data_IF_729979277798
#
_entry.id   IF_729979277798
#
_cell.length_a   1.000
_cell.length_b   1.000
_cell.length_c   1.000
_cell.angle_alpha   90.00
_cell.angle_beta   90.00
_cell.angle_gamma   90.00
#
_symmetry.space_group_name_H-M   'P 1'
#
loop_
_entity.id
_entity.type
_entity.pdbx_description
1 polymer ?
#
# COMPACT_ATOMS: atom_id res chain seq x y z
N UNK A 1 25.61 -0.62 -0.81
CA UNK A 1 26.81 -0.49 0.37
C UNK A 1 27.14 0.83 1.28
N UNK A 2 27.25 2.14 0.45
CA UNK A 2 26.69 3.64 1.30
C UNK A 2 26.01 3.48 2.44
N UNK A 3 24.95 2.99 2.42
CA UNK A 3 24.11 3.60 2.85
C UNK A 3 24.20 2.52 4.13
N UNK A 4 24.79 1.29 4.16
CA UNK A 4 25.13 0.28 5.44
C UNK A 4 26.58 1.32 6.08
N UNK A 5 27.79 1.48 5.72
CA UNK A 5 29.00 1.98 5.94
C UNK A 5 28.08 3.23 6.89
N UNK A 6 27.41 4.01 6.07
CA UNK A 6 27.11 5.43 6.82
C UNK A 6 26.26 5.21 8.43
N UNK A 7 25.06 3.89 8.12
CA UNK A 7 24.57 3.73 8.91
C UNK A 7 25.10 3.29 10.69
N UNK A 8 26.26 2.38 10.04
CA UNK A 8 27.24 2.10 11.03
C UNK A 8 28.22 3.11 11.45
N UNK A 9 28.71 3.99 10.55
CA UNK A 9 29.41 5.28 11.20
C UNK A 9 28.39 6.01 12.27
N UNK A 10 26.69 6.42 12.01
CA UNK A 10 25.90 6.84 12.81
C UNK A 10 25.99 6.47 13.83
N UNK A 11 26.13 5.33 14.31
CA UNK A 11 25.93 4.37 15.66
C UNK A 11 24.62 4.49 16.20
N UNK A 12 23.90 5.44 15.74
CA UNK A 12 22.29 5.40 16.65
C UNK A 12 21.51 4.25 16.72
N UNK A 13 21.61 2.99 16.86
CA UNK A 13 20.88 2.00 16.51
C UNK A 13 21.29 1.03 16.04
N UNK A 14 20.90 0.01 16.45
CA UNK A 14 21.43 -2.06 16.21
C UNK A 14 20.61 -1.78 14.89
N UNK A 15 21.69 -2.69 14.32
CA UNK A 15 21.64 -2.48 12.78
C UNK A 15 21.62 -4.06 12.64
N UNK A 16 20.82 -4.56 11.55
CA UNK A 16 20.66 -5.85 10.59
C UNK A 16 20.85 -5.49 9.17
N UNK A 17 21.29 -5.96 8.29
CA UNK A 17 21.65 -6.32 7.22
C UNK A 17 20.56 -6.94 6.45
N UNK A 18 19.74 -7.06 5.42
CA UNK A 18 19.35 -7.82 4.45
C UNK A 18 19.46 -7.64 2.69
N UNK A 19 19.95 -8.76 2.08
CA UNK A 19 19.91 -8.75 0.69
C UNK A 19 18.68 -9.45 0.51
N UNK A 20 18.48 -8.90 -0.25
CA UNK A 20 17.09 -9.52 -1.54
C UNK A 20 17.51 -10.24 -2.77
N UNK A 21 17.71 -11.46 -2.65
CA UNK A 21 18.57 -12.08 -3.70
C UNK A 21 17.13 -12.46 -4.80
N UNK A 22 16.71 -11.98 -5.92
CA UNK A 22 15.60 -12.50 -7.09
C UNK A 22 15.96 -13.70 -7.73
N UNK A 23 16.81 -14.56 -7.61
CA UNK A 23 17.76 -15.45 -8.33
C UNK A 23 17.00 -15.81 -9.98
N UNK A 24 17.74 -14.38 -10.58
CA UNK A 24 16.88 -13.72 -11.92
C UNK A 24 18.23 -13.97 -12.65
N UNK A 25 19.51 -13.62 -12.05
CA UNK A 25 20.68 -13.63 -12.52
C UNK A 25 21.81 -14.80 -11.75
N UNK A 26 22.65 -15.41 -12.59
CA UNK A 26 23.79 -16.01 -11.62
C UNK A 26 25.08 -15.24 -10.49
N UNK A 27 24.63 -13.94 -10.82
CA UNK A 27 25.75 -12.71 -10.43
C UNK A 27 24.86 -12.39 -9.13
N UNK A 28 24.00 -12.36 -8.53
CA UNK A 28 23.44 -11.96 -7.58
C UNK A 28 23.49 -12.85 -6.65
N UNK A 29 23.99 -14.33 -6.29
CA UNK A 29 24.61 -15.15 -5.50
C UNK A 29 25.88 -14.15 -4.92
N UNK A 30 26.50 -14.06 -5.93
CA UNK A 30 28.15 -13.31 -5.64
C UNK A 30 28.09 -11.98 -4.86
N UNK A 31 26.62 -11.25 -5.81
CA UNK A 31 26.65 -9.76 -4.86
C UNK A 31 26.22 -9.71 -3.32
N UNK A 32 25.45 -10.49 -3.03
CA UNK A 32 24.46 -11.03 -1.79
C UNK A 32 25.92 -11.56 -0.85
N UNK A 33 26.82 -12.73 -1.63
CA UNK A 33 27.91 -12.78 -0.34
C UNK A 33 29.22 -11.57 -0.32
N UNK A 34 29.24 -10.41 -1.10
CA UNK A 34 29.98 -9.83 -0.75
C UNK A 34 29.35 -8.54 0.15
N UNK A 35 28.13 -8.49 -0.19
CA UNK A 35 27.26 -7.73 0.92
C UNK A 35 27.47 -8.69 2.77
N UNK A 36 27.16 -9.64 2.93
CA UNK A 36 27.76 -10.50 3.89
C UNK A 36 28.76 -10.19 4.32
N UNK A 37 29.61 -10.21 3.60
CA UNK A 37 31.05 -10.10 3.96
C UNK A 37 31.24 -8.83 4.88
N UNK A 38 31.00 -8.04 3.61
CA UNK A 38 31.06 -6.69 4.40
C UNK A 38 30.37 -6.33 5.50
N UNK A 39 29.05 -6.86 5.73
CA UNK A 39 28.78 -6.61 7.08
C UNK A 39 29.38 -7.31 8.32
N UNK A 40 29.66 -8.44 7.78
CA UNK A 40 30.73 -9.02 9.09
C UNK A 40 31.48 -8.26 9.37
N UNK A 41 32.44 -8.02 8.25
CA UNK A 41 33.68 -6.73 8.78
C UNK A 41 33.60 -5.73 9.55
N UNK A 42 31.72 -5.60 9.70
CA UNK A 42 31.66 -3.84 9.96
C UNK A 42 30.65 -4.39 11.29
N UNK A 43 31.11 -5.83 11.87
CA UNK A 43 30.24 -6.55 13.12
C UNK A 43 28.52 -6.38 12.67
N UNK A 44 28.23 -6.48 12.01
CA UNK A 44 26.60 -6.45 11.49
C UNK A 44 26.45 -7.77 10.86
N UNK A 45 25.07 -8.00 11.86
CA UNK A 45 24.20 -9.35 11.58
C UNK A 45 24.21 -9.23 9.89
N UNK A 46 23.86 -10.35 9.09
CA UNK A 46 23.28 -10.20 7.35
C UNK A 46 22.52 -11.29 7.31
N UNK A 47 21.21 -10.82 6.45
CA UNK A 47 19.92 -12.26 6.17
C UNK A 47 20.40 -12.00 4.52
N UNK A 48 20.34 -13.44 3.71
CA UNK A 48 20.25 -13.19 2.42
C UNK A 48 18.81 -14.01 2.33
N UNK A 49 17.70 -13.00 1.92
CA UNK A 49 16.38 -13.04 1.85
C UNK A 49 15.87 -13.66 0.19
N UNK A 50 15.68 -14.82 -0.54
CA UNK A 50 15.50 -15.70 -1.43
C UNK A 50 14.33 -15.52 -2.02
N UNK A 51 14.19 -15.01 -3.66
CA UNK A 51 12.72 -15.15 -4.16
C UNK A 51 12.68 -16.82 -5.10
N UNK A 52 12.04 -17.31 -4.69
CA UNK A 52 11.79 -18.05 -5.90
C UNK A 52 10.54 -18.78 -6.00
N UNK A 53 9.50 -17.70 -6.11
CA UNK A 53 7.94 -17.67 -6.47
C UNK A 53 7.51 -16.94 -7.73
N UNK A 54 8.00 -16.88 -8.98
CA UNK A 54 7.80 -16.27 -10.09
C UNK A 54 7.16 -17.25 -10.97
N UNK A 55 5.82 -16.85 -11.14
CA UNK A 55 5.00 -17.51 -11.85
C UNK A 55 4.89 -17.54 -13.24
N UNK A 56 6.29 -16.75 -13.63
CA UNK A 56 5.62 -16.22 -15.19
C UNK A 56 4.85 -15.59 -15.90
N UNK A 57 4.10 -15.18 -14.66
CA UNK A 57 2.94 -14.42 -15.27
C UNK A 57 2.93 -12.91 -15.23
N UNK A 58 2.71 -12.02 -15.98
CA UNK A 58 2.56 -10.44 -15.69
C UNK A 58 3.84 -9.92 -15.64
N UNK A 59 4.07 -8.80 -15.43
CA UNK A 59 5.34 -8.03 -15.63
C UNK A 59 6.39 -8.29 -14.34
N UNK A 60 7.35 -8.86 -14.45
CA UNK A 60 8.08 -9.58 -14.00
C UNK A 60 9.11 -8.36 -13.07
N UNK A 61 9.42 -7.04 -13.16
CA UNK A 61 9.52 -6.08 -12.89
C UNK A 61 8.60 -5.79 -11.77
N UNK A 62 7.63 -5.91 -11.83
CA UNK A 62 6.48 -5.43 -10.73
C UNK A 62 6.50 -6.37 -9.66
N UNK A 63 6.59 -7.63 -10.05
CA UNK A 63 6.22 -9.12 -8.84
C UNK A 63 7.61 -8.75 -8.07
N UNK A 64 9.14 -8.88 -8.53
CA UNK A 64 9.99 -8.75 -7.64
C UNK A 64 9.99 -7.32 -7.01
N UNK A 65 9.78 -6.74 -7.34
CA UNK A 65 9.24 -5.16 -6.32
C UNK A 65 8.03 -5.43 -5.59
N UNK A 66 7.34 -6.16 -5.66
CA UNK A 66 6.54 -6.32 -4.81
C UNK A 66 7.04 -7.90 -4.03
N UNK A 67 7.52 -8.69 -4.55
CA UNK A 67 8.01 -9.83 -3.71
C UNK A 67 9.26 -9.39 -3.10
N UNK A 68 9.88 -8.34 -2.93
CA UNK A 68 11.30 -7.54 -1.96
C UNK A 68 10.45 -7.05 -1.01
N UNK A 69 9.69 -6.30 -1.16
CA UNK A 69 8.77 -5.18 -0.39
C UNK A 69 7.78 -6.59 0.81
N UNK A 70 7.66 -7.59 0.33
CA UNK A 70 6.78 -8.90 1.53
C UNK A 70 7.58 -9.49 2.17
N UNK A 71 9.35 -9.86 1.40
CA UNK A 71 10.03 -10.15 2.32
C UNK A 71 10.80 -9.19 3.39
N UNK A 72 11.19 -8.20 2.55
CA UNK A 72 11.76 -6.98 3.64
C UNK A 72 10.78 -7.00 5.18
N UNK A 73 9.19 -6.68 4.90
CA UNK A 73 8.43 -6.75 5.51
C UNK A 73 8.29 -7.42 6.86
N UNK A 74 8.06 -9.35 6.02
CA UNK A 74 8.12 -10.38 7.11
C UNK A 74 8.93 -10.42 7.35
N UNK A 75 10.67 -10.24 6.76
CA UNK A 75 11.90 -10.58 7.83
C UNK A 75 11.96 -9.27 8.94
N UNK A 76 11.00 -8.27 8.51
CA UNK A 76 11.00 -6.78 9.46
C UNK A 76 10.78 -7.45 11.11
N UNK A 77 9.90 -8.08 10.49
CA UNK A 77 8.53 -8.29 11.88
C UNK A 77 9.06 -9.60 12.88
N UNK A 78 9.75 -10.63 11.84
CA UNK A 78 10.23 -11.74 12.80
C UNK A 78 11.53 -11.23 13.37
N UNK A 79 12.38 -10.27 13.09
CA UNK A 79 13.63 -9.89 13.54
C UNK A 79 13.13 -8.90 14.70
N UNK A 80 11.76 -8.19 14.71
CA UNK A 80 11.50 -7.55 15.58
C UNK A 80 11.96 -5.69 15.10
N UNK A 81 12.64 -5.61 13.86
CA UNK A 81 13.14 -3.95 13.49
C UNK A 81 11.90 -3.21 13.49
N UNK A 82 11.80 -2.09 13.74
CA UNK A 82 11.26 -0.94 13.74
C UNK A 82 11.24 -0.08 12.17
N UNK A 83 12.21 -0.09 11.89
CA UNK A 83 12.53 0.50 10.69
C UNK A 83 13.39 -0.35 9.50
N UNK A 84 13.06 -0.18 8.27
CA UNK A 84 13.73 -0.53 6.96
C UNK A 84 14.33 0.74 6.22
N UNK A 85 15.77 1.01 6.29
CA UNK A 85 16.75 1.76 5.70
C UNK A 85 16.34 1.03 3.87
N UNK A 86 15.80 2.16 3.06
CA UNK A 86 16.34 1.88 1.71
C UNK A 86 17.54 2.83 0.99
N UNK A 87 18.28 2.59 0.81
CA UNK A 87 19.26 3.26 -0.16
C UNK A 87 18.96 4.08 -1.70
N UNK A 88 17.40 4.63 -1.53
CA UNK A 88 17.07 5.59 -2.58
C UNK A 88 17.64 7.41 -2.27
N UNK A 89 18.65 7.48 -3.67
CA UNK A 89 19.28 9.03 -4.03
C UNK A 89 18.53 9.72 -4.81
N UNK A 90 19.10 10.94 -4.27
CA UNK A 90 18.43 12.18 -5.61
C UNK A 90 18.07 11.68 -6.59
N UNK A 91 19.19 11.23 -7.79
CA UNK A 91 18.93 10.40 -8.82
C UNK A 91 17.77 9.87 -8.87
N UNK A 92 17.26 8.61 -7.83
CA UNK A 92 15.97 7.61 -7.95
C UNK A 92 14.84 8.41 -7.77
N UNK A 93 15.29 9.68 -7.10
CA UNK A 93 13.77 10.87 -7.30
C UNK A 93 13.73 11.31 -8.50
N UNK A 94 14.78 11.89 -9.24
CA UNK A 94 14.39 12.42 -10.72
C UNK A 94 14.02 11.83 -11.53
N UNK A 95 14.50 10.12 -11.20
CA UNK A 95 13.94 9.60 -12.18
C UNK A 95 12.57 9.04 -12.10
N UNK A 96 12.46 8.75 -10.68
CA UNK A 96 10.73 8.71 -10.53
C UNK A 96 9.88 9.88 -11.02
N UNK A 97 10.58 11.42 -10.34
CA UNK A 97 9.70 12.44 -11.54
C UNK A 97 9.64 12.33 -12.99
N UNK A 98 10.40 11.82 -13.38
CA UNK A 98 10.16 12.18 -14.90
C UNK A 98 9.41 10.85 -15.87
N UNK A 99 9.98 9.70 -15.07
CA UNK A 99 8.54 8.55 -14.95
C UNK A 99 7.27 8.65 -15.11
N UNK A 100 6.70 9.62 -14.31
CA UNK A 100 5.70 9.99 -13.38
C UNK A 100 4.95 11.15 -14.42
N UNK A 101 5.91 11.80 -14.57
CA UNK A 101 5.48 12.67 -15.65
C UNK A 101 5.14 12.48 -17.08
N UNK A 102 5.84 11.66 -17.14
CA UNK A 102 5.89 11.14 -18.88
C UNK A 102 4.43 10.08 -18.64
N UNK A 103 3.93 9.42 -17.65
CA UNK A 103 2.23 8.79 -17.57
C UNK A 103 1.84 10.05 -17.51
N UNK A 104 1.81 11.31 -17.62
CA UNK A 104 0.77 12.26 -17.11
C UNK A 104 0.10 12.44 -15.76
N UNK A 105 0.98 11.78 -14.73
CA UNK A 105 0.60 11.74 -13.23
C UNK A 105 0.62 13.21 -12.50
N UNK A 106 -0.33 13.59 -11.70
CA UNK A 106 -0.82 15.04 -11.09
C UNK A 106 0.16 14.90 -9.84
N UNK A 107 -0.41 15.75 -9.01
CA UNK A 107 0.22 15.96 -7.27
C UNK A 107 0.83 15.24 -7.18
N UNK A 108 -0.23 13.95 -6.69
CA UNK A 108 0.07 12.95 -5.82
C UNK A 108 1.30 11.77 -6.67
N UNK A 109 1.57 11.70 -7.36
CA UNK A 109 2.06 11.19 -8.59
C UNK A 109 4.15 11.78 -8.43
N UNK A 110 3.32 13.20 -9.07
CA UNK A 110 4.80 14.19 -9.26
C UNK A 110 5.60 14.50 -7.83
N UNK A 111 5.16 13.84 -6.69
CA UNK A 111 5.46 14.32 -5.23
C UNK A 111 6.58 13.16 -5.42
N UNK A 112 6.83 11.72 -5.83
CA UNK A 112 7.80 11.00 -5.57
C UNK A 112 7.66 10.11 -4.45
N UNK A 113 8.79 9.71 -4.41
CA UNK A 113 8.97 9.26 -3.30
C UNK A 113 9.32 9.93 -1.75
N UNK A 114 8.34 9.04 -1.31
CA UNK A 114 8.31 9.73 0.38
C UNK A 114 9.83 9.34 1.29
N UNK A 115 10.31 10.60 2.25
CA UNK A 115 11.31 10.31 3.10
C UNK A 115 11.57 8.93 3.97
N UNK A 116 9.88 8.89 4.51
CA UNK A 116 9.89 7.62 5.26
C UNK A 116 8.02 7.73 5.03
N UNK A 117 7.82 5.86 5.30
CA UNK A 117 6.18 5.58 4.69
C UNK A 117 6.32 4.41 5.45
N UNK A 118 5.25 4.22 6.10
CA UNK A 118 4.34 3.36 7.15
C UNK A 118 3.97 2.44 6.29
N UNK A 119 3.90 0.96 6.02
CA UNK A 119 3.55 0.14 5.41
C UNK A 119 3.74 -1.34 5.55
N UNK A 120 2.15 -2.12 5.55
CA UNK A 120 3.35 -3.73 6.20
C UNK A 120 3.56 -3.65 7.09
N UNK A 121 2.85 -3.00 8.77
CA UNK A 121 3.36 -3.27 10.15
C UNK A 121 5.32 -2.51 10.00
N UNK A 122 5.65 -2.01 8.88
CA UNK A 122 6.98 -1.69 9.32
C UNK A 122 7.20 0.10 8.70
N UNK A 123 8.07 0.58 9.20
CA UNK A 123 8.47 1.68 8.93
C UNK A 123 9.61 2.11 8.13
N UNK A 124 9.42 2.09 6.67
CA UNK A 124 10.11 2.32 5.51
C UNK A 124 11.26 3.58 5.24
N UNK A 125 11.91 3.75 5.82
CA UNK A 125 12.57 5.02 5.36
C UNK A 125 13.97 5.22 4.14
N UNK A 126 13.67 6.53 4.18
CA UNK A 126 14.70 6.22 2.84
C UNK A 126 15.79 7.72 3.14
N UNK A 127 16.60 7.62 4.03
CA UNK A 127 17.65 8.82 4.40
C UNK A 127 18.42 9.65 3.52
N UNK A 128 18.75 8.96 1.88
CA UNK A 128 19.78 9.71 0.95
C UNK A 128 18.88 10.01 -0.23
N UNK A 129 17.37 10.27 0.13
CA UNK A 129 16.90 11.46 -0.95
C UNK A 129 17.48 11.94 -1.62
N UNK A 130 18.09 13.38 -0.56
CA UNK A 130 18.70 14.61 -0.78
C UNK A 130 20.08 13.99 -1.26
N UNK A 131 21.04 13.12 -1.18
CA UNK A 131 22.10 12.83 -1.40
C UNK A 131 22.16 11.93 -3.08
N UNK A 132 23.23 13.05 -3.94
CA UNK A 132 23.43 12.40 -4.96
C UNK A 132 23.87 10.77 -5.73
N UNK A 133 23.73 10.12 -6.56
CA UNK A 133 25.10 9.05 -6.41
C UNK A 133 26.26 8.65 -6.90
N UNK A 134 26.60 10.59 -7.00
CA UNK A 134 27.82 10.69 -7.38
C UNK A 134 28.76 10.97 -5.74
N UNK A 135 28.13 11.85 -5.11
CA UNK A 135 28.48 12.56 -3.72
C UNK A 135 28.75 10.84 -3.08
N UNK A 136 27.69 10.08 -2.93
CA UNK A 136 27.69 8.91 -2.26
C UNK A 136 29.26 7.76 -2.98
N UNK A 137 29.56 7.74 -4.32
CA UNK A 137 30.60 7.24 -4.75
C UNK A 137 31.89 7.97 -4.54
N UNK A 138 31.97 9.42 -4.15
CA UNK A 138 32.97 10.11 -4.23
C UNK A 138 33.46 10.29 -2.73
N UNK A 139 32.42 9.69 -1.78
CA UNK A 139 32.62 9.49 0.00
C UNK A 139 33.29 8.23 -0.19
N UNK A 140 32.99 7.42 -0.89
CA UNK A 140 33.03 5.66 -0.58
C UNK A 140 34.40 5.55 -1.18
N UNK A 141 35.00 6.46 -1.79
CA UNK A 141 36.20 6.22 -2.86
C UNK A 141 37.38 7.05 -1.73
N UNK A 142 36.74 8.01 -1.12
CA UNK A 142 37.54 8.94 0.04
C UNK A 142 37.93 7.86 1.03
N UNK A 143 36.82 7.38 1.31
CA UNK A 143 37.01 6.24 2.65
C UNK A 143 37.60 4.68 2.24
N UNK A 144 37.97 4.16 0.47
CA UNK A 144 38.43 3.18 0.13
C UNK A 144 37.78 2.47 0.37
N UNK A 145 36.43 2.60 0.37
CA UNK A 145 35.53 1.48 0.16
C UNK A 145 35.10 0.62 -0.92
N UNK A 146 34.84 -0.52 -0.77
CA UNK A 146 34.36 -1.15 -2.25
C UNK A 146 32.58 -0.77 -2.20
N UNK A 147 32.42 -0.87 -3.64
CA UNK A 147 31.33 -1.51 -4.36
C UNK A 147 31.17 -2.13 -5.52
N UNK A 148 30.10 -3.02 -5.67
CA UNK A 148 29.49 -3.27 -6.81
C UNK A 148 28.86 -2.34 -7.67
N UNK A 149 28.93 -2.75 -8.80
CA UNK A 149 28.26 -1.69 -10.34
C UNK A 149 28.00 -2.80 -10.44
N UNK A 150 26.84 -2.75 -10.72
CA UNK A 150 25.36 -4.00 -11.24
C UNK A 150 25.17 -3.44 -12.90
N UNK A 151 26.20 -4.46 -13.79
CA UNK A 151 25.76 -4.22 -15.04
C UNK A 151 24.62 -3.59 -15.76
N UNK A 152 23.62 -4.72 -15.21
CA UNK A 152 22.15 -3.93 -15.48
C UNK A 152 21.32 -2.66 -15.33
N UNK A 153 22.19 -2.00 -14.65
CA UNK A 153 21.62 -0.69 -14.71
C UNK A 153 22.08 -0.09 -15.95
N UNK A 154 22.83 -0.88 -17.11
CA UNK A 154 22.92 -0.28 -18.92
C UNK A 154 21.76 -0.77 -19.59
N UNK A 155 20.95 -1.56 -19.22
CA UNK A 155 19.82 -2.56 -20.07
C UNK A 155 18.84 -1.22 -20.40
N UNK A 156 19.01 -1.15 -21.77
CA UNK A 156 17.80 0.24 -22.37
C UNK A 156 16.39 -0.66 -22.26
N UNK A 157 16.34 -1.81 -22.37
CA UNK A 157 15.03 -1.95 -22.05
C UNK A 157 14.00 -1.56 -21.58
N UNK A 158 14.34 -1.00 -20.10
CA UNK A 158 14.27 -0.64 -18.59
C UNK A 158 13.70 0.37 -18.37
N UNK A 159 12.22 1.26 -18.32
CA UNK A 159 12.27 2.29 -18.40
C UNK A 159 12.77 2.79 -17.31
N UNK A 160 13.60 2.70 -16.46
CA UNK A 160 14.34 3.90 -15.57
C UNK A 160 15.72 4.11 -15.98
N UNK A 161 16.60 3.26 -16.81
CA UNK A 161 17.43 3.01 -17.97
C UNK A 161 17.48 4.57 -18.98
N UNK A 162 16.02 4.45 -19.66
CA UNK A 162 15.49 5.34 -20.31
C UNK A 162 15.33 6.88 -19.52
N UNK A 163 14.61 6.73 -18.70
CA UNK A 163 14.62 8.16 -17.87
C UNK A 163 16.21 8.86 -17.24
N UNK A 164 16.92 8.08 -16.94
CA UNK A 164 18.60 8.06 -16.64
C UNK A 164 19.09 8.94 -17.91
N UNK A 165 19.00 8.24 -19.25
CA UNK A 165 19.58 9.07 -20.22
C UNK A 165 19.07 10.38 -20.89
N UNK A 166 17.69 10.16 -20.92
CA UNK A 166 16.60 11.34 -20.87
C UNK A 166 17.18 12.53 -19.81
N UNK A 167 17.03 12.43 -18.60
CA UNK A 167 17.74 13.17 -17.66
C UNK A 167 19.14 13.78 -18.23
N UNK A 168 20.04 12.88 -18.53
CA UNK A 168 21.15 13.89 -19.35
C UNK A 168 21.02 14.66 -20.05
N UNK A 169 20.01 14.47 -21.36
CA UNK A 169 19.77 15.16 -22.51
C UNK A 169 19.17 16.24 -22.03
N UNK A 170 17.94 16.40 -21.15
CA UNK A 170 17.25 17.37 -20.54
C UNK A 170 18.13 18.31 -19.12
N UNK A 171 19.49 17.98 -19.25
CA UNK A 171 20.02 18.76 -18.04
C UNK A 171 20.68 20.21 -18.59
N UNK A 172 20.86 20.05 -20.17
CA UNK A 172 21.43 21.59 -20.66
C UNK A 172 20.05 22.92 -20.44
N UNK A 173 18.81 22.25 -20.42
CA UNK A 173 17.60 23.13 -20.54
C UNK A 173 17.53 23.52 -18.89
N UNK A 174 18.27 22.89 -18.18
CA UNK A 174 17.94 23.46 -17.27
C UNK A 174 17.24 22.49 -15.87
N UNK A 175 16.82 20.94 -16.97
CA UNK A 175 16.00 19.77 -15.87
C UNK A 175 17.12 18.92 -15.44
N UNK A 176 17.57 19.38 -14.52
CA UNK A 176 18.68 18.67 -13.46
C UNK A 176 18.20 18.23 -12.75
N UNK A 177 18.94 16.86 -11.87
CA UNK A 177 18.50 15.73 -11.07
C UNK A 177 17.82 16.48 -9.77
N UNK A 178 18.65 17.84 -9.70
CA UNK A 178 18.70 18.47 -8.64
C UNK A 178 16.77 19.49 -8.65
N UNK A 179 17.06 19.83 -9.72
CA UNK A 179 15.51 20.57 -9.61
C UNK A 179 14.27 19.71 -9.87
N UNK A 180 14.52 18.35 -10.37
CA UNK A 180 13.24 17.65 -10.28
C UNK A 180 13.08 16.97 -9.41
N UNK A 181 14.01 16.39 -8.64
CA UNK A 181 14.07 16.47 -7.25
C UNK A 181 13.04 17.82 -6.20
N UNK A 182 14.20 18.50 -6.11
CA UNK A 182 13.16 19.89 -5.66
C UNK A 182 11.58 20.24 -6.20
N UNK A 183 11.13 20.03 -7.33
CA UNK A 183 10.01 19.92 -7.76
C UNK A 183 9.06 18.98 -7.17
N UNK A 184 9.76 17.64 -7.15
CA UNK A 184 9.14 16.94 -6.46
C UNK A 184 8.84 17.44 -4.88
N UNK A 185 9.42 17.46 -4.04
CA UNK A 185 9.82 17.96 -3.09
C UNK A 185 8.54 19.34 -2.60
N UNK A 186 8.41 19.87 -3.71
CA UNK A 186 7.29 21.26 -4.11
C UNK A 186 5.91 20.29 -4.23
N UNK A 187 5.82 19.43 -4.46
CA UNK A 187 4.55 18.76 -5.04
C UNK A 187 4.19 17.93 -4.02
N UNK A 188 4.91 17.59 -3.22
CA UNK A 188 4.81 16.46 -1.74
C UNK A 188 3.82 17.84 -0.70
N UNK A 189 4.50 19.09 -0.81
CA UNK A 189 3.94 19.96 0.33
C UNK A 189 2.76 20.42 -0.34
N UNK A 190 2.56 20.30 -1.62
CA UNK A 190 1.38 20.98 -2.49
C UNK A 190 -0.07 19.61 -2.06
N UNK A 191 0.95 18.57 -2.08
CA UNK A 191 0.05 17.35 -1.61
C UNK A 191 -0.40 17.14 -0.15
N UNK A 192 0.56 17.73 0.54
CA UNK A 192 -0.03 17.74 1.99
C UNK A 192 -0.90 18.68 2.41
N UNK A 193 -1.07 19.83 1.62
CA UNK A 193 -2.19 20.95 2.23
C UNK A 193 -3.89 20.32 1.59
N UNK A 194 -3.81 19.54 0.41
CA UNK A 194 -4.54 18.80 -0.60
C UNK A 194 -5.28 17.97 0.39
N UNK A 195 -4.36 17.12 1.11
CA UNK A 195 -4.78 16.24 1.37
C UNK A 195 -5.33 16.88 3.07
N UNK A 196 -5.34 17.42 4.15
CA UNK A 196 -5.52 18.44 5.15
C UNK A 196 -6.98 18.89 4.28
N UNK A 197 -7.21 19.39 2.99
CA UNK A 197 -8.40 19.66 2.87
C UNK A 197 -9.59 18.60 2.38
N UNK A 198 -9.03 17.52 2.26
CA UNK A 198 -9.92 16.73 1.72
C UNK A 198 -10.52 15.88 3.03
N UNK A 199 -9.10 15.58 4.33
CA UNK A 199 -9.34 14.92 5.45
C UNK A 199 -10.56 16.12 6.14
N UNK A 200 -10.07 17.35 6.45
CA UNK A 200 -11.52 18.20 7.04
C UNK A 200 -12.71 18.43 6.42
N UNK A 201 -13.13 18.21 5.05
CA UNK A 201 -14.09 17.84 4.36
C UNK A 201 -14.87 17.01 4.59
N UNK A 202 -14.09 15.65 4.46
CA UNK A 202 -14.46 14.25 5.16
C UNK A 202 -15.36 13.90 6.42
N UNK A 203 -14.70 14.85 7.50
CA UNK A 203 -15.70 15.18 8.78
C UNK A 203 -16.95 15.58 8.81
N UNK A 204 -17.35 16.37 7.93
CA UNK A 204 -19.00 17.04 7.56
C UNK A 204 -19.80 15.70 7.18
N UNK A 205 -19.27 15.33 5.72
CA UNK A 205 -19.97 14.46 4.84
C UNK A 205 -19.75 13.15 4.49
N UNK A 206 -18.93 12.60 5.40
CA UNK A 206 -18.35 10.91 5.28
C UNK A 206 -18.86 10.56 6.56
N UNK A 207 -19.78 9.36 6.38
CA UNK A 207 -19.87 8.33 7.58
C UNK A 207 -19.36 7.03 7.40
N UNK A 208 -19.13 6.48 8.59
CA UNK A 208 -18.65 4.88 8.88
C UNK A 208 -19.91 3.74 9.23
N UNK A 209 -20.45 3.23 8.18
CA UNK A 209 -21.39 2.11 8.26
C UNK A 209 -21.47 0.67 8.44
N UNK A 210 -20.99 0.19 9.59
CA UNK A 210 -20.20 -1.35 9.86
C UNK A 210 -19.42 -1.53 8.30
N UNK A 211 -18.41 -0.95 8.00
CA UNK A 211 -17.66 -1.44 7.44
C UNK A 211 -17.78 -0.80 5.40
N UNK A 212 -19.04 -0.14 5.34
CA UNK A 212 -18.89 0.71 4.16
C UNK A 212 -18.91 2.12 4.86
N UNK A 213 -18.69 2.80 3.59
CA UNK A 213 -18.29 4.42 3.81
C UNK A 213 -19.17 5.03 2.99
N UNK A 214 -19.88 6.15 3.40
CA UNK A 214 -21.15 6.97 3.02
C UNK A 214 -20.45 7.95 3.32
N UNK A 215 -21.29 9.01 1.90
CA UNK A 215 -20.96 10.34 1.57
C UNK A 215 -22.40 10.87 1.19
N UNK A 216 -22.54 11.79 2.17
CA UNK A 216 -24.25 13.15 1.56
C UNK A 216 -23.40 13.43 0.01
N UNK A 217 -24.39 13.01 -0.55
CA UNK A 217 -24.29 13.31 -2.27
C UNK A 217 -24.17 14.68 -3.29
N UNK A 218 -24.46 15.61 -1.82
CA UNK A 218 -24.67 16.79 -2.48
C UNK A 218 -23.66 17.40 -1.84
N UNK A 219 -23.29 17.41 -0.51
CA UNK A 219 -21.59 17.77 -0.41
C UNK A 219 -21.18 17.15 -0.92
N UNK A 220 -20.95 16.58 -1.17
CA UNK A 220 -19.82 15.69 -2.08
C UNK A 220 -19.43 16.78 -3.45
N UNK A 221 -20.89 16.91 -4.04
CA UNK A 221 -20.68 17.13 -5.37
C UNK A 221 -20.12 18.88 -5.22
N UNK A 222 -20.65 19.30 -4.12
CA UNK A 222 -20.11 20.83 -3.81
C UNK A 222 -18.95 21.24 -3.68
N UNK A 223 -18.02 19.79 -3.38
CA UNK A 223 -16.58 20.12 -3.55
C UNK A 223 -15.94 20.24 -4.87
N UNK A 224 -14.46 20.78 -4.47
CA UNK A 224 -13.76 21.21 -5.70
C UNK A 224 -13.27 19.71 -6.23
N UNK A 225 -13.54 19.32 -7.15
CA UNK A 225 -13.21 18.31 -8.01
C UNK A 225 -11.96 16.90 -7.70
N UNK A 226 -10.69 17.95 -7.30
CA UNK A 226 -9.52 16.72 -6.73
C UNK A 226 -10.03 16.44 -5.39
N UNK A 227 -10.88 17.71 -4.12
CA UNK A 227 -10.98 17.04 -3.16
C UNK A 227 -11.78 15.63 -2.83
N UNK A 228 -12.69 16.10 -3.92
CA UNK A 228 -14.36 14.91 -4.16
C UNK A 228 -13.53 13.82 -4.60
N UNK A 229 -12.36 13.46 -5.93
CA UNK A 229 -11.61 12.28 -6.12
C UNK A 229 -10.76 12.05 -5.42
N UNK A 230 -9.88 12.99 -4.37
CA UNK A 230 -9.38 12.29 -2.99
C UNK A 230 -10.38 11.41 -2.13
N UNK A 231 -11.27 12.20 -1.74
CA UNK A 231 -11.98 11.30 -0.69
C UNK A 231 -12.60 9.49 -1.50
N UNK A 232 -13.16 9.93 -2.77
CA UNK A 232 -13.52 8.75 -3.11
C UNK A 232 -12.73 7.58 -3.35
N UNK A 233 -11.47 7.65 -3.92
CA UNK A 233 -10.50 7.22 -4.05
C UNK A 233 -9.67 6.40 -3.08
N UNK A 234 -9.78 7.55 -1.61
CA UNK A 234 -9.48 7.11 -0.22
C UNK A 234 -10.30 5.70 0.52
N UNK A 235 -11.66 5.95 0.05
CA UNK A 235 -12.73 5.19 0.19
C UNK A 235 -12.85 4.67 -0.03
N UNK A 236 -12.55 3.84 -1.24
CA UNK A 236 -11.97 2.87 -1.87
C UNK A 236 -10.58 1.98 -1.61
N UNK A 237 -9.77 2.75 -1.54
CA UNK A 237 -8.40 1.71 -0.72
C UNK A 237 -8.82 1.23 0.36
N UNK A 238 -9.77 1.96 1.17
CA UNK A 238 -9.91 1.84 2.21
C UNK A 238 -10.83 0.87 2.63
N UNK A 239 -12.06 0.43 1.81
CA UNK A 239 -12.80 -0.85 2.13
C UNK A 239 -12.49 -1.86 0.90
N UNK A 240 -11.09 -1.64 0.01
CA UNK A 240 -11.09 -2.70 -0.58
C UNK A 240 -9.67 -3.36 0.34
N UNK A 241 -9.20 -2.89 1.35
CA UNK A 241 -7.98 -3.29 2.09
C UNK A 241 -6.57 -3.10 1.33
N UNK A 242 -7.32 -2.35 0.22
CA UNK A 242 -5.94 -2.30 -1.23
C UNK A 242 -5.09 -0.70 -1.02
N UNK A 243 -4.31 -0.55 -0.84
CA UNK A 243 -3.25 0.90 -0.76
C UNK A 243 -3.10 1.51 -2.37
N UNK A 244 -3.65 0.78 -3.36
CA UNK A 244 -3.16 1.31 -4.62
C UNK A 244 -4.39 2.31 -5.03
N UNK A 245 -4.23 3.58 -5.67
CA UNK A 245 -5.38 4.17 -5.56
C UNK A 245 -5.59 4.17 -7.41
N UNK A 246 -7.18 3.98 -8.12
CA UNK A 246 -7.28 3.82 -9.31
C UNK A 246 -7.47 4.88 -9.98
N UNK A 247 -7.37 4.30 -10.92
CA UNK A 247 -6.93 5.01 -12.38
C UNK A 247 -8.13 6.50 -12.25
N UNK A 248 -7.91 7.80 -12.25
CA UNK A 248 -8.65 9.05 -12.34
C UNK A 248 -9.58 8.51 -13.31
N UNK A 249 -9.71 8.48 -14.31
CA UNK A 249 -10.67 8.30 -15.28
C UNK A 249 -11.70 7.07 -15.12
N UNK A 250 -11.34 6.10 -14.51
CA UNK A 250 -11.90 5.08 -13.85
C UNK A 250 -13.14 5.38 -13.05
N UNK A 251 -12.30 6.38 -11.64
CA UNK A 251 -13.20 6.97 -10.84
C UNK A 251 -13.77 7.72 -11.07
N UNK A 252 -13.64 9.20 -11.87
CA UNK A 252 -14.67 9.34 -12.30
C UNK A 252 -15.56 9.14 -13.04
N UNK A 253 -15.50 8.17 -14.17
CA UNK A 253 -16.49 7.14 -14.47
C UNK A 253 -17.58 6.30 -13.33
N UNK A 254 -17.13 5.81 -12.45
CA UNK A 254 -17.09 5.07 -11.40
C UNK A 254 -18.17 6.30 -10.56
N UNK A 255 -17.86 7.73 -10.19
CA UNK A 255 -18.53 8.92 -9.32
C UNK A 255 -19.82 9.49 -10.16
N UNK A 256 -19.88 8.88 -11.79
CA UNK A 256 -21.03 10.05 -12.49
C UNK A 256 -22.01 8.77 -12.69
N UNK A 257 -21.85 7.72 -12.19
CA UNK A 257 -22.88 6.43 -12.57
C UNK A 257 -23.68 6.02 -11.73
N UNK A 258 -24.73 5.89 -11.70
CA UNK A 258 -25.96 5.15 -10.40
C UNK A 258 -25.17 4.10 -10.24
N UNK A 259 -24.36 3.33 -9.99
CA UNK A 259 -23.61 2.06 -10.11
C UNK A 259 -22.74 1.22 -10.18
N UNK A 260 -21.77 1.38 -9.74
CA UNK A 260 -20.60 1.28 -10.47
C UNK A 260 -19.88 0.23 -9.52
N UNK A 261 -18.80 -0.85 -10.78
CA UNK A 261 -17.86 -1.63 -9.79
C UNK A 261 -16.28 -0.74 -10.06
N UNK A 262 -15.66 -0.47 -8.84
CA UNK A 262 -14.51 -0.31 -8.95
C UNK A 262 -13.27 -0.96 -8.20
N UNK A 263 -12.35 -1.18 -8.28
CA UNK A 263 -11.21 -1.85 -6.96
C UNK A 263 -11.84 -2.77 -6.16
N UNK A 264 -12.71 -4.10 -6.20
CA UNK A 264 -13.08 -4.88 -5.89
C UNK A 264 -14.06 -4.01 -4.90
N UNK A 265 -15.01 -2.53 -5.10
CA UNK A 265 -15.85 -2.29 -4.30
C UNK A 265 -17.17 -2.01 -5.07
N UNK A 266 -18.18 -2.05 -5.17
CA UNK A 266 -19.66 -1.43 -5.57
C UNK A 266 -19.82 0.13 -4.44
N UNK A 267 -19.93 0.72 -5.61
CA UNK A 267 -20.58 2.17 -5.45
C UNK A 267 -22.03 2.24 -6.04
N UNK A 268 -22.52 2.78 -4.99
CA UNK A 268 -23.95 3.43 -5.34
C UNK A 268 -24.33 4.47 -5.25
N UNK A 269 -25.35 5.37 -5.95
CA UNK A 269 -25.51 6.58 -5.55
C UNK A 269 -27.03 6.61 -6.04
N UNK A 270 -27.60 7.60 -5.02
CA UNK A 270 -28.76 7.99 -5.40
C UNK A 270 -28.63 9.55 -4.90
N UNK A 271 -29.90 10.16 -4.90
CA UNK A 271 -29.80 11.59 -4.21
C UNK A 271 -29.60 12.02 -2.95
N UNK A 272 -29.44 11.10 -2.22
CA UNK A 272 -29.44 11.48 -0.59
C UNK A 272 -27.13 11.66 -0.68
N UNK A 273 -26.73 10.20 -1.01
CA UNK A 273 -25.59 9.73 -0.47
C UNK A 273 -25.14 8.80 -1.88
N UNK A 274 -23.24 8.74 -1.38
CA UNK A 274 -22.96 7.86 -2.34
C UNK A 274 -22.49 7.06 -1.26
N UNK A 275 -22.63 5.80 -1.50
CA UNK A 275 -22.11 4.86 -0.52
C UNK A 275 -20.93 3.64 -1.60
N UNK A 276 -19.92 3.53 -0.57
CA UNK A 276 -18.86 2.78 -1.21
C UNK A 276 -18.60 0.91 -0.20
N UNK A 277 -19.44 -0.20 -0.61
CA UNK A 277 -19.53 -0.89 -0.23
C UNK A 277 -17.98 -2.27 -0.66
N UNK A 278 -18.03 -2.87 0.10
CA UNK A 278 -17.13 -4.00 -0.69
C UNK A 278 -18.30 -4.85 -1.90
N UNK A 279 -17.54 -5.61 -2.90
CA UNK A 279 -18.19 -6.29 -3.59
C UNK A 279 -18.16 -7.64 -3.21
N UNK A 280 -19.03 -8.36 -3.23
CA UNK A 280 -19.24 -9.84 -3.20
C UNK A 280 -18.26 -10.73 -3.55
N UNK A 281 -18.18 -10.30 -5.00
CA UNK A 281 -17.50 -11.04 -6.04
C UNK A 281 -15.90 -11.25 -5.48
N UNK A 282 -15.13 -10.13 -4.97
CA UNK A 282 -13.95 -9.93 -4.76
C UNK A 282 -13.84 -10.42 -3.45
N UNK A 283 -14.51 -10.89 -2.22
CA UNK A 283 -14.08 -11.78 -1.25
C UNK A 283 -14.89 -12.79 -1.52
N UNK A 284 -15.58 -13.61 -2.26
CA UNK A 284 -16.30 -14.96 -2.34
C UNK A 284 -15.65 -16.05 -1.79
N UNK A 285 -14.41 -15.90 -2.33
CA UNK A 285 -13.23 -16.97 -2.00
C UNK A 285 -12.41 -16.71 -0.96
N UNK A 286 -12.95 -15.74 0.09
CA UNK A 286 -11.70 -15.50 0.79
C UNK A 286 -12.29 -16.24 2.51
N UNK A 287 -11.20 -16.81 2.93
CA UNK A 287 -11.87 -17.62 4.19
C UNK A 287 -10.58 -17.28 4.70
N UNK A 288 -10.63 -17.31 6.31
CA UNK A 288 -9.90 -17.10 7.68
C UNK A 288 -10.26 -17.09 9.02
N UNK A 289 -9.60 -18.01 9.63
CA UNK A 289 -9.68 -18.90 11.01
C UNK A 289 -9.94 -17.07 11.84
N UNK A 290 -10.97 -17.37 13.34
CA UNK A 290 -11.80 -16.48 13.89
C UNK A 290 -10.62 -15.29 14.58
N UNK A 291 -9.34 -16.07 14.78
CA UNK A 291 -8.37 -15.04 15.41
C UNK A 291 -7.85 -13.80 14.62
N UNK A 292 -8.15 -14.32 13.49
CA UNK A 292 -7.29 -13.08 12.47
C UNK A 292 -8.16 -12.19 11.69
N UNK A 293 -7.76 -10.80 11.16
CA UNK A 293 -8.10 -10.23 10.38
C UNK A 293 -9.05 -10.34 9.51
N UNK A 294 -9.91 -10.82 8.95
CA UNK A 294 -10.79 -10.68 7.69
C UNK A 294 -10.89 -9.81 6.79
N UNK A 295 -10.65 -9.97 5.22
CA UNK A 295 -10.67 -8.89 4.16
C UNK A 295 -9.99 -7.46 4.98
N UNK A 296 -8.78 -7.99 5.27
CA UNK A 296 -8.11 -6.96 6.11
C UNK A 296 -7.98 -5.76 7.15
N UNK A 297 -10.10 -5.78 6.77
CA UNK A 297 -10.55 -5.00 7.85
C UNK A 297 -11.45 -5.33 9.53
N UNK A 298 -11.66 -6.45 8.95
CA UNK A 298 -12.88 -7.13 10.11
C UNK A 298 -11.89 -7.62 10.94
N UNK A 299 -12.82 -7.63 12.77
CA UNK A 299 -12.26 -8.65 13.42
C UNK A 299 -13.43 -9.07 13.87
N UNK A 300 -13.84 -10.16 14.31
CA UNK A 300 -14.72 -11.01 15.13
C UNK A 300 -14.97 -11.34 16.12
N UNK A 301 -15.78 -11.07 17.28
CA UNK A 301 -15.63 -11.53 18.60
C UNK A 301 -16.61 -12.27 19.04
N UNK A 302 -16.20 -13.74 19.37
CA UNK A 302 -16.88 -14.52 19.53
C UNK A 302 -17.98 -14.51 21.04
N UNK A 303 -18.96 -14.93 21.67
CA UNK A 303 -19.61 -14.32 22.83
C UNK A 303 -18.46 -15.40 24.00
N UNK A 304 -19.25 -14.84 25.12
CA UNK A 304 -18.02 -15.28 26.72
C UNK A 304 -18.78 -16.65 26.54
N UNK A 305 -17.57 -17.89 26.66
CA UNK A 305 -17.97 -18.93 27.05
C UNK A 305 -18.07 -20.27 25.52
N UNK A 306 -17.41 -19.53 24.63
CA UNK A 306 -17.65 -20.16 23.24
C UNK A 306 -16.26 -21.71 23.14
N UNK A 307 -16.79 -23.11 23.45
CA UNK A 307 -15.79 -24.18 23.12
C UNK A 307 -15.85 -24.31 22.11
N UNK A 308 -14.45 -24.16 21.94
CA UNK A 308 -13.39 -24.33 20.34
C UNK A 308 -13.47 -23.76 19.22
N UNK A 309 -13.05 -21.82 19.55
CA UNK A 309 -12.86 -21.28 18.21
C UNK A 309 -12.32 -21.60 17.01
N UNK A 310 -11.54 -22.82 17.43
CA UNK A 310 -10.94 -22.71 15.78
C UNK A 310 -11.86 -24.08 14.93
N UNK A 311 -13.03 -24.02 15.13
CA UNK A 311 -13.88 -24.72 14.21
C UNK A 311 -14.37 -23.75 13.57
N UNK A 312 -14.50 -22.73 13.62
CA UNK A 312 -15.14 -21.59 12.79
C UNK A 312 -14.33 -20.67 11.79
N UNK A 313 -14.88 -20.87 10.53
CA UNK A 313 -14.10 -19.76 9.72
C UNK A 313 -14.81 -18.83 9.61
N UNK A 314 -14.31 -17.52 9.05
CA UNK A 314 -15.28 -16.35 8.89
C UNK A 314 -14.44 -16.77 7.50
N UNK A 315 -16.36 -16.26 6.49
CA UNK A 315 -16.34 -16.06 4.95
C UNK A 315 -17.20 -15.18 4.89
N UNK A 316 -17.28 -14.77 3.65
CA UNK A 316 -18.30 -13.62 3.33
C UNK A 316 -20.06 -14.90 3.54
N UNK A 317 -20.78 -13.46 3.82
CA UNK A 317 -22.57 -14.16 4.11
C UNK A 317 -22.67 -14.54 2.75
N UNK A 318 -23.12 -13.80 1.38
CA UNK A 318 -22.82 -14.58 -0.28
C UNK A 318 -24.93 -14.20 0.30
N UNK A 319 -25.29 -14.77 -0.64
CA UNK A 319 -26.65 -15.16 -1.03
C UNK A 319 -27.14 -16.44 -0.33
N UNK A 320 -26.34 -17.07 -0.14
CA UNK A 320 -26.76 -18.40 0.47
C UNK A 320 -26.93 -18.40 1.90
N UNK A 321 -25.93 -17.41 2.34
CA UNK A 321 -26.36 -17.15 4.06
C UNK A 321 -27.07 -16.13 4.38
N UNK A 322 -27.10 -14.98 3.29
CA UNK A 322 -28.26 -13.92 3.48
C UNK A 322 -29.55 -14.51 3.58
N UNK A 323 -30.26 -15.77 2.33
CA UNK A 323 -31.26 -16.63 2.35
C UNK A 323 -31.38 -17.45 3.82
N UNK A 324 -30.36 -17.59 4.67
CA UNK A 324 -30.86 -18.38 5.90
C UNK A 324 -31.01 -17.33 7.45
N UNK A 325 -30.75 -16.06 6.92
CA UNK A 325 -30.97 -14.43 7.87
C UNK A 325 -32.44 -13.85 7.91
N UNK A 326 -33.40 -13.99 9.12
CA UNK A 326 -34.39 -13.34 10.04
C UNK A 326 -34.43 -12.22 8.81
N UNK A 327 -35.75 -11.76 8.97
CA UNK A 327 -36.43 -10.41 8.21
C UNK A 327 -35.59 -9.21 8.09
N UNK A 328 -35.78 -8.57 7.23
CA UNK A 328 -34.99 -7.59 7.00
C UNK A 328 -35.17 -6.60 7.63
N UNK A 329 -36.17 -6.33 8.81
CA UNK A 329 -35.81 -5.58 9.72
C UNK A 329 -34.74 -5.70 10.89
N UNK A 330 -34.12 -6.91 10.82
CA UNK A 330 -32.62 -6.97 11.38
C UNK A 330 -31.75 -6.99 10.82
N UNK A 331 -31.52 -5.86 9.51
CA UNK A 331 -30.23 -5.68 8.94
C UNK A 331 -30.06 -4.59 9.34
N UNK A 332 -28.38 -4.47 9.53
CA UNK A 332 -27.86 -3.24 9.87
C UNK A 332 -27.51 -2.74 8.79
N UNK A 333 -27.59 -3.13 7.62
CA UNK A 333 -26.35 -2.38 6.16
C UNK A 333 -27.67 -3.02 4.59
N UNK A 334 -27.67 -2.70 4.12
CA UNK A 334 -28.49 -2.57 2.69
C UNK A 334 -27.99 -3.68 2.38
N UNK A 335 -29.11 -4.67 1.54
CA UNK A 335 -28.05 -6.15 0.74
C UNK A 335 -27.41 -6.49 0.15
N UNK A 336 -26.53 -5.91 -1.01
CA UNK A 336 -25.22 -5.38 -1.22
C UNK A 336 -24.42 -5.09 -0.45
N UNK A 337 -23.89 -4.49 0.87
CA UNK A 337 -23.09 -4.38 1.47
C UNK A 337 -23.23 -6.17 2.82
N UNK A 338 -24.45 -6.73 2.77
CA UNK A 338 -24.46 -7.45 3.57
C UNK A 338 -24.05 -9.07 2.56
N UNK A 339 -24.28 -8.96 1.58
CA UNK A 339 -23.32 -10.08 0.81
C UNK A 339 -21.89 -10.24 0.57
N UNK A 340 -21.30 -9.03 0.96
CA UNK A 340 -19.74 -8.93 1.36
C UNK A 340 -19.17 -8.83 2.69
N UNK A 341 -20.60 -8.88 3.63
CA UNK A 341 -19.78 -9.03 5.52
C UNK A 341 -19.57 -10.44 5.71
N UNK A 342 -18.86 -10.25 6.62
CA UNK A 342 -18.09 -11.23 7.21
C UNK A 342 -19.57 -11.79 8.12
N UNK A 343 -19.19 -13.23 7.95
CA UNK A 343 -20.21 -14.52 8.60
C UNK A 343 -19.22 -15.32 9.38
N UNK A 344 -20.05 -16.28 10.45
CA UNK A 344 -19.11 -17.38 10.87
C UNK A 344 -19.91 -18.14 9.99
N UNK A 345 -18.84 -19.42 9.54
CA UNK A 345 -18.85 -20.92 9.61
C UNK A 345 -18.79 -21.99 10.23
N UNK A 346 -19.00 -23.15 9.80
CA UNK A 346 -18.62 -24.27 9.98
C UNK A 346 -19.03 -25.08 9.02
N UNK A 347 -18.05 -25.36 8.43
CA UNK A 347 -18.38 -25.67 7.05
C UNK A 347 -18.88 -25.22 6.40
N UNK A 348 -20.49 -26.09 5.86
CA UNK A 348 -21.45 -25.46 5.25
C UNK A 348 -22.24 -24.64 6.05
N UNK A 349 -22.83 -24.91 7.04
CA UNK A 349 -23.39 -24.37 8.26
C UNK A 349 -23.45 -23.20 8.45
N UNK A 350 -23.93 -21.74 8.80
CA UNK A 350 -24.05 -20.70 8.85
C UNK A 350 -24.35 -20.55 10.39
N UNK A 351 -23.33 -19.77 11.38
CA UNK A 351 -22.98 -20.14 12.60
C UNK A 351 -23.89 -18.56 13.18
N UNK A 352 -23.37 -17.71 12.47
CA UNK A 352 -23.54 -16.13 12.82
C UNK A 352 -23.17 -15.14 11.53
N UNK A 353 -24.22 -14.44 11.26
CA UNK A 353 -23.90 -13.34 11.00
C UNK A 353 -24.87 -11.90 11.27
N UNK A 354 -23.91 -10.98 12.15
CA UNK A 354 -24.90 -10.37 13.01
C UNK A 354 -25.48 -9.12 12.54
N UNK A 355 -24.69 -8.84 10.94
CA UNK A 355 -24.97 -7.48 10.27
C UNK A 355 -26.25 -8.16 9.89
N UNK A 356 -26.54 -8.85 9.41
CA UNK A 356 -28.19 -9.77 8.84
C UNK A 356 -28.85 -10.10 10.16
N UNK A 357 -28.72 -9.34 11.04
CA UNK A 357 -29.65 -9.84 12.21
C UNK A 357 -29.51 -11.50 13.33
N UNK A 358 -28.62 -12.07 12.81
CA UNK A 358 -28.26 -13.64 12.96
C UNK A 358 -27.68 -13.50 13.74
N UNK A 359 -27.91 -14.54 15.04
CA UNK A 359 -26.86 -14.57 16.43
C UNK A 359 -26.37 -13.64 16.39
N UNK A 360 -27.17 -12.09 17.03
CA UNK A 360 -26.70 -11.28 17.38
C UNK A 360 -25.53 -10.98 18.54
N UNK A 361 -25.72 -11.91 19.19
CA UNK A 361 -24.66 -12.18 20.27
C UNK A 361 -23.06 -12.06 19.64
N UNK A 362 -23.07 -12.65 18.51
CA UNK A 362 -21.13 -12.40 17.90
C UNK A 362 -21.51 -10.68 17.33
N UNK A 363 -19.70 -10.18 17.88
CA UNK A 363 -19.68 -9.12 17.86
C UNK A 363 -18.73 -9.19 16.41
N UNK A 364 -19.03 -8.24 15.74
CA UNK A 364 -18.58 -7.52 14.20
C UNK A 364 -17.85 -6.62 14.07
N UNK A 365 -16.74 -5.92 14.44
CA UNK A 365 -16.45 -4.71 14.29
C UNK A 365 -15.55 -4.59 12.74
N UNK A 366 -15.90 -4.06 12.04
CA UNK A 366 -14.94 -3.53 11.09
C UNK A 366 -13.70 -1.91 11.82
N UNK A 367 -12.62 -2.46 11.33
CA UNK A 367 -11.14 -1.66 11.59
C UNK A 367 -11.94 -0.57 11.24
N UNK A 368 -12.36 0.51 12.55
CA UNK A 368 -12.91 2.07 11.98
C UNK A 368 -11.73 2.54 11.55
N UNK A 369 -11.38 3.36 10.17
CA UNK A 369 -10.37 4.59 10.29
C UNK A 369 -10.12 5.54 11.69
N UNK A 370 -8.81 5.49 12.16
CA UNK A 370 -9.13 6.30 13.25
C UNK A 370 -9.57 8.02 12.70
N UNK A 371 -9.99 8.81 13.64
CA UNK A 371 -10.96 9.68 13.43
C UNK A 371 -11.43 10.54 12.18
N UNK A 372 -10.96 10.08 11.20
CA UNK A 372 -11.23 10.70 9.56
C UNK A 372 -10.64 9.85 8.58
N UNK A 373 -11.36 9.90 7.34
CA UNK A 373 -10.78 8.74 6.45
C UNK A 373 -9.39 9.32 6.49
N UNK A 374 -7.95 8.46 6.88
CA UNK A 374 -7.06 8.91 7.43
C UNK A 374 -6.29 8.85 5.70
N UNK A 375 -5.64 10.17 5.18
CA UNK A 375 -5.15 10.62 3.60
C UNK A 375 -3.78 10.23 4.38
N UNK A 376 -3.40 9.19 4.28
CA UNK A 376 -2.11 8.69 4.36
C UNK A 376 -1.24 8.62 3.01
N UNK A 377 -0.49 9.00 2.58
CA UNK A 377 0.38 9.17 0.85
C UNK A 377 -0.25 7.52 0.41
N UNK A 378 -0.72 7.60 -0.67
CA UNK A 378 -1.01 6.68 -1.28
C UNK A 378 0.22 5.91 -1.96
N UNK A 379 0.09 4.25 -2.01
CA UNK A 379 0.87 3.38 -2.08
C UNK A 379 1.48 3.82 -3.61
N UNK A 380 2.97 4.14 -5.02
CA UNK A 380 2.95 4.12 -5.66
C UNK A 380 4.15 3.62 -5.51
#
# INVERSE_FOLDING_TARGET
>A
MALMHLAQHWGGASLHVATVNHNLRPEAAQEAAFVAQTARELGLSHDTLVWDGWDKHGNLQDAARQARRALLADWATRQGVQAVLLGHTQDDQAETFLMRLARGSGVDGLAAMAPVRDAAGVRWMRPLLEITRADLRDWMRANELAWVDDPGNEDSQYDRIKARQALDLLAPLGLTRARLSQTAAHMAQARTVLNEAAATAARDICRFEHGDIVFDASALDALPADTRDRLVARALCEVASNSYRPRLSALRAAQAAPSATLHGCRITRNSRELRITREAHAVRDLRAPLDSLWDGRWRICPPAGLDRPSRFDIAPLGEAGLALCPDRAGWRLPRLSLLASPAIWHGARLIAAPLAGFAPEWQVCAREPQESLPLAPYSH
#
